data_IF_475705461916
#
_entry.id   IF_475705461916
#
_cell.length_a   1.000
_cell.length_b   1.000
_cell.length_c   1.000
_cell.angle_alpha   90.00
_cell.angle_beta   90.00
_cell.angle_gamma   90.00
#
_symmetry.space_group_name_H-M   'P 1'
#
loop_
_entity.id
_entity.type
_entity.pdbx_description
1 polymer ?
#
# COMPACT_ATOMS: atom_id res chain seq x y z
N UNK A 1 -37.65 -57.86 -20.97
CA UNK A 1 -36.87 -56.70 -21.41
C UNK A 1 -36.23 -55.88 -20.66
N UNK A 2 -35.33 -56.64 -19.95
CA UNK A 2 -34.05 -57.41 -19.43
C UNK A 2 -33.04 -56.24 -20.99
N UNK A 3 -32.30 -55.86 -19.97
CA UNK A 3 -30.67 -55.92 -20.38
C UNK A 3 -29.83 -55.38 -18.57
N UNK A 4 -29.57 -56.08 -18.10
CA UNK A 4 -28.28 -56.33 -17.80
C UNK A 4 -27.16 -55.56 -17.85
N UNK A 5 -26.37 -54.77 -17.59
CA UNK A 5 -24.74 -54.91 -17.67
C UNK A 5 -24.23 -54.50 -16.26
N UNK A 6 -23.67 -55.72 -15.74
CA UNK A 6 -22.68 -55.54 -14.49
C UNK A 6 -21.04 -54.81 -14.85
N UNK A 7 -20.92 -54.24 -14.14
CA UNK A 7 -19.27 -53.71 -14.13
C UNK A 7 -18.78 -53.76 -12.84
N UNK A 8 -17.92 -55.30 -12.59
CA UNK A 8 -17.65 -55.66 -11.27
C UNK A 8 -16.23 -55.27 -11.54
N UNK A 9 -15.52 -54.28 -10.73
CA UNK A 9 -13.85 -53.94 -10.52
C UNK A 9 -13.56 -54.71 -9.89
N UNK A 10 -12.40 -55.73 -10.28
CA UNK A 10 -11.41 -56.41 -9.34
C UNK A 10 -10.45 -55.83 -7.96
N UNK A 11 -10.73 -56.70 -7.10
CA UNK A 11 -10.16 -56.61 -5.89
C UNK A 11 -8.54 -56.82 -6.26
N UNK A 12 -7.77 -55.74 -5.38
CA UNK A 12 -6.31 -56.45 -5.40
C UNK A 12 -5.81 -57.71 -4.58
N UNK A 13 -5.65 -58.78 -5.00
CA UNK A 13 -5.02 -59.83 -3.90
C UNK A 13 -3.20 -59.37 -2.97
N UNK A 14 -2.99 -59.98 -2.26
CA UNK A 14 -1.98 -59.53 -1.09
C UNK A 14 -0.91 -60.94 -1.22
N UNK A 15 0.23 -60.35 -2.57
CA UNK A 15 1.19 -61.37 -2.05
C UNK A 15 1.70 -61.91 -1.04
N UNK A 16 2.10 -62.42 -0.61
CA UNK A 16 2.90 -62.93 0.61
C UNK A 16 4.12 -62.95 0.61
N UNK A 17 5.39 -62.76 1.74
CA UNK A 17 6.53 -64.23 1.80
C UNK A 17 7.44 -64.26 0.93
N UNK A 18 8.34 -63.69 1.31
CA UNK A 18 10.08 -64.30 0.87
C UNK A 18 10.77 -64.40 1.85
N UNK A 19 10.52 -65.45 2.17
CA UNK A 19 11.92 -65.79 3.88
C UNK A 19 13.10 -66.96 3.07
N UNK A 20 14.56 -66.13 3.32
CA UNK A 20 15.63 -67.43 3.71
C UNK A 20 16.65 -67.43 2.87
N UNK A 21 18.15 -67.28 2.71
CA UNK A 21 19.06 -67.72 1.83
C UNK A 21 20.03 -66.79 1.91
N UNK A 22 21.03 -66.76 2.83
CA UNK A 22 22.15 -67.54 3.61
C UNK A 22 23.66 -67.18 2.91
N UNK A 23 24.21 -66.53 3.84
CA UNK A 23 25.68 -66.82 3.87
C UNK A 23 26.92 -66.20 3.08
N UNK A 24 27.66 -65.69 3.54
CA UNK A 24 29.29 -65.92 3.11
C UNK A 24 30.17 -65.12 3.13
N UNK A 25 31.05 -64.64 3.71
CA UNK A 25 32.20 -64.29 3.02
C UNK A 25 33.24 -63.21 3.78
N UNK A 26 33.75 -63.41 5.35
CA UNK A 26 35.02 -63.09 5.03
C UNK A 26 36.13 -62.98 4.24
N UNK A 27 36.75 -61.47 3.97
CA UNK A 27 38.06 -61.54 4.01
C UNK A 27 38.69 -60.67 3.92
N UNK A 28 39.96 -60.44 4.45
CA UNK A 28 40.88 -59.53 5.11
C UNK A 28 41.86 -59.34 3.94
N UNK A 29 42.36 -57.83 4.47
CA UNK A 29 43.69 -57.46 3.36
C UNK A 29 44.03 -56.10 3.12
N UNK A 30 44.07 -55.19 3.39
CA UNK A 30 46.06 -54.75 4.24
C UNK A 30 46.45 -55.25 2.94
N UNK A 31 47.10 -54.49 1.95
CA UNK A 31 47.91 -53.98 1.63
C UNK A 31 48.32 -52.42 1.42
N UNK A 32 49.90 -52.15 1.65
CA UNK A 32 50.28 -50.56 1.33
C UNK A 32 51.65 -50.76 0.11
N UNK A 33 51.56 -49.56 -0.57
CA UNK A 33 52.85 -49.27 -1.56
C UNK A 33 53.04 -49.37 -2.64
N UNK A 34 53.83 -48.09 -3.13
CA UNK A 34 54.96 -47.73 -4.19
C UNK A 34 54.46 -47.57 -5.86
N UNK A 35 54.72 -46.57 -5.93
CA UNK A 35 55.85 -46.38 -7.16
C UNK A 35 55.86 -46.97 -8.39
N UNK A 36 55.11 -46.27 -9.71
CA UNK A 36 56.61 -46.29 -10.55
C UNK A 36 55.56 -45.55 -11.56
N UNK A 37 55.99 -43.97 -12.10
CA UNK A 37 56.66 -43.96 -13.36
C UNK A 37 56.36 -43.77 -14.66
N UNK A 38 55.80 -43.17 -14.90
CA UNK A 38 56.25 -43.00 -16.98
C UNK A 38 55.36 -43.99 -18.06
N UNK A 39 54.54 -43.25 -18.46
CA UNK A 39 54.73 -43.32 -20.07
C UNK A 39 54.06 -42.02 -21.04
N UNK A 40 54.64 -41.57 -22.08
CA UNK A 40 54.25 -40.40 -22.61
C UNK A 40 53.42 -40.66 -23.75
N UNK A 41 52.57 -40.33 -24.22
CA UNK A 41 51.39 -40.22 -25.39
C UNK A 41 50.52 -38.89 -25.60
N UNK A 42 51.20 -37.66 -26.48
CA UNK A 42 50.36 -37.37 -27.24
C UNK A 42 51.76 -36.90 -28.49
N UNK A 43 51.50 -36.78 -30.17
CA UNK A 43 50.40 -36.04 -30.55
C UNK A 43 49.91 -36.31 -31.88
N UNK A 44 48.37 -36.17 -32.01
CA UNK A 44 48.33 -36.12 -33.37
C UNK A 44 46.83 -34.78 -33.95
N UNK A 45 47.60 -34.20 -34.69
CA UNK A 45 46.78 -32.39 -34.94
C UNK A 45 45.92 -33.29 -36.37
N UNK A 46 44.48 -32.47 -35.82
CA UNK A 46 43.24 -32.78 -37.20
C UNK A 46 43.23 -31.16 -37.95
N UNK A 47 42.37 -31.34 -39.10
CA UNK A 47 43.06 -30.17 -40.17
C UNK A 47 42.22 -29.37 -40.26
N UNK A 48 43.09 -28.05 -40.46
CA UNK A 48 42.14 -26.75 -41.40
C UNK A 48 41.32 -27.24 -42.25
N UNK A 49 39.79 -26.62 -42.64
CA UNK A 49 39.03 -26.50 -43.73
C UNK A 49 38.88 -25.11 -43.96
N UNK A 50 39.12 -24.40 -44.26
CA UNK A 50 39.21 -22.80 -45.30
C UNK A 50 38.38 -23.22 -46.36
N UNK A 51 36.94 -22.18 -45.94
CA UNK A 51 36.65 -21.44 -46.89
C UNK A 51 35.22 -22.19 -47.87
N UNK A 52 33.92 -21.67 -47.66
CA UNK A 52 33.01 -21.14 -47.77
C UNK A 52 32.02 -20.29 -48.17
N UNK A 53 31.90 -19.21 -48.77
CA UNK A 53 30.88 -18.38 -48.29
C UNK A 53 29.50 -19.10 -49.00
N UNK A 54 28.42 -19.47 -47.98
CA UNK A 54 27.04 -19.45 -48.69
C UNK A 54 26.03 -18.10 -47.40
N UNK A 55 25.45 -17.53 -48.13
CA UNK A 55 24.46 -17.02 -47.72
C UNK A 55 23.22 -17.50 -48.15
N UNK A 56 22.69 -18.10 -46.82
CA UNK A 56 20.95 -19.16 -46.98
C UNK A 56 20.52 -18.18 -45.69
N UNK A 57 19.33 -17.90 -46.59
CA UNK A 57 17.81 -17.29 -46.08
C UNK A 57 17.41 -18.22 -45.36
N UNK A 58 17.32 -18.07 -44.36
CA UNK A 58 16.25 -18.95 -43.25
C UNK A 58 14.83 -17.84 -43.16
N UNK A 59 13.89 -18.12 -44.05
CA UNK A 59 12.71 -18.19 -43.80
C UNK A 59 12.26 -18.63 -42.54
N UNK A 60 11.51 -17.78 -41.48
CA UNK A 60 11.05 -18.26 -40.15
C UNK A 60 9.77 -18.93 -40.70
N UNK A 61 9.40 -20.28 -40.23
CA UNK A 61 8.21 -21.40 -40.08
C UNK A 61 7.39 -20.43 -38.91
N UNK A 62 6.22 -20.31 -39.10
CA UNK A 62 5.01 -20.21 -38.26
C UNK A 62 4.94 -20.92 -37.35
N UNK A 63 4.94 -20.63 -36.04
CA UNK A 63 4.91 -21.82 -34.75
C UNK A 63 3.82 -21.15 -34.42
N UNK A 64 3.46 -21.48 -34.09
CA UNK A 64 1.58 -21.82 -33.36
C UNK A 64 1.92 -21.52 -31.75
N UNK A 65 0.78 -20.14 -31.64
CA UNK A 65 0.86 -19.52 -30.93
C UNK A 65 -0.30 -20.20 -29.96
N UNK A 66 0.48 -21.12 -28.52
CA UNK A 66 -0.27 -20.82 -27.48
C UNK A 66 0.45 -20.72 -26.36
N UNK A 67 -0.68 -19.18 -25.14
CA UNK A 67 -0.91 -19.23 -24.42
C UNK A 67 0.35 -20.02 -23.21
N UNK A 68 0.83 -19.29 -22.84
CA UNK A 68 1.37 -18.81 -21.43
C UNK A 68 2.03 -17.67 -21.07
N UNK A 69 1.58 -16.28 -22.20
CA UNK A 69 2.56 -14.98 -21.28
C UNK A 69 2.14 -14.49 -19.82
N UNK A 70 2.08 -15.14 -18.69
CA UNK A 70 2.08 -14.43 -17.46
C UNK A 70 3.12 -12.80 -17.37
N UNK A 71 2.64 -12.14 -18.01
CA UNK A 71 3.27 -10.45 -18.00
C UNK A 71 3.43 -9.95 -16.60
N UNK A 72 4.78 -10.77 -16.46
CA UNK A 72 5.75 -9.78 -15.22
C UNK A 72 5.87 -8.24 -15.74
N UNK A 73 5.06 -7.55 -15.02
CA UNK A 73 4.91 -6.39 -15.39
C UNK A 73 5.96 -5.66 -14.11
N UNK A 74 7.08 -6.10 -14.46
CA UNK A 74 8.52 -5.63 -14.08
C UNK A 74 8.78 -4.73 -14.97
N UNK A 75 8.75 -3.05 -14.07
CA UNK A 75 9.27 -1.89 -14.84
C UNK A 75 9.90 -2.08 -16.06
N UNK A 76 9.22 -2.49 -17.22
CA UNK A 76 9.81 -1.66 -18.64
C UNK A 76 9.94 0.02 -18.55
N UNK A 77 11.82 0.63 -18.79
CA UNK A 77 12.25 1.82 -18.77
C UNK A 77 11.12 2.63 -19.77
N UNK A 78 9.84 3.11 -19.54
CA UNK A 78 9.56 4.39 -20.90
C UNK A 78 10.81 5.03 -21.55
N UNK A 79 10.62 4.45 -22.71
CA UNK A 79 11.68 5.14 -23.74
C UNK A 79 11.27 6.60 -23.43
N UNK A 80 12.40 7.61 -22.86
CA UNK A 80 12.40 8.83 -22.88
C UNK A 80 12.61 10.07 -23.95
N UNK A 81 12.75 9.03 -25.21
CA UNK A 81 13.13 9.97 -26.37
C UNK A 81 11.91 11.33 -26.96
N UNK A 82 11.21 11.41 -26.82
CA UNK A 82 9.87 11.92 -26.50
C UNK A 82 10.09 13.57 -26.19
N UNK A 83 10.96 13.76 -25.25
CA UNK A 83 10.70 14.99 -24.27
C UNK A 83 12.11 16.06 -24.49
N UNK A 84 12.98 16.50 -25.79
CA UNK A 84 13.94 16.69 -26.01
C UNK A 84 12.94 17.98 -26.53
N UNK A 85 12.93 19.28 -25.91
CA UNK A 85 13.77 20.85 -26.18
C UNK A 85 12.18 21.29 -26.20
N UNK A 86 11.69 22.14 -24.52
CA UNK A 86 11.44 23.53 -24.20
C UNK A 86 12.44 23.93 -23.80
N UNK A 87 12.91 24.60 -24.65
CA UNK A 87 13.68 26.14 -24.13
C UNK A 87 13.42 26.91 -23.48
N UNK A 88 13.52 26.77 -21.85
CA UNK A 88 12.81 28.27 -21.42
C UNK A 88 13.87 29.57 -21.67
N UNK A 89 13.88 30.47 -22.32
CA UNK A 89 14.24 31.33 -22.41
C UNK A 89 14.21 32.26 -21.35
N UNK A 90 15.56 32.85 -20.93
CA UNK A 90 15.70 34.01 -19.20
C UNK A 90 15.17 35.07 -19.63
N UNK A 91 13.60 35.02 -18.86
CA UNK A 91 13.21 36.48 -18.94
C UNK A 91 14.04 37.70 -18.94
N UNK A 92 13.74 38.78 -19.44
CA UNK A 92 14.58 40.04 -19.48
C UNK A 92 14.15 40.40 -18.18
N UNK A 93 15.25 41.04 -17.61
CA UNK A 93 14.98 41.60 -15.86
C UNK A 93 14.45 43.04 -16.17
N UNK A 94 14.46 43.73 -17.31
CA UNK A 94 14.11 45.52 -17.37
C UNK A 94 13.15 45.76 -17.95
N UNK A 95 12.06 44.78 -17.61
CA UNK A 95 10.58 45.29 -18.40
C UNK A 95 9.97 46.41 -17.47
N UNK A 96 9.61 47.52 -17.49
CA UNK A 96 9.08 48.53 -17.29
C UNK A 96 7.70 48.59 -16.66
N UNK A 97 7.04 47.68 -16.96
CA UNK A 97 5.51 46.93 -16.41
C UNK A 97 5.05 46.27 -15.70
N UNK A 98 6.19 46.04 -14.97
CA UNK A 98 6.32 44.88 -13.62
C UNK A 98 6.56 45.78 -12.48
N UNK A 99 7.21 47.41 -12.70
CA UNK A 99 7.31 48.40 -11.71
C UNK A 99 5.56 48.78 -11.50
N UNK A 100 4.32 48.50 -12.45
CA UNK A 100 2.98 49.10 -12.18
C UNK A 100 2.47 48.30 -11.11
N UNK A 101 2.96 47.29 -10.23
CA UNK A 101 2.03 46.30 -10.12
C UNK A 101 2.12 46.05 -8.67
N UNK A 102 2.60 47.13 -8.08
CA UNK A 102 2.61 48.02 -6.75
C UNK A 102 2.76 46.58 -5.48
N UNK A 103 3.40 45.67 -6.08
CA UNK A 103 3.82 44.74 -5.09
C UNK A 103 5.16 45.49 -4.10
N UNK A 104 4.96 46.58 -3.84
CA UNK A 104 6.40 46.50 -2.35
C UNK A 104 6.23 45.77 -1.49
N UNK A 105 6.81 44.66 -1.00
CA UNK A 105 7.50 43.62 -0.21
C UNK A 105 6.74 43.95 1.56
N UNK A 106 5.45 43.61 1.92
CA UNK A 106 5.24 43.70 3.28
C UNK A 106 6.35 42.72 3.68
N UNK A 107 7.09 42.92 4.55
CA UNK A 107 7.89 42.56 5.45
C UNK A 107 8.87 43.71 6.43
N UNK A 108 7.89 44.16 7.13
CA UNK A 108 7.83 44.89 8.36
C UNK A 108 7.41 45.91 9.20
N UNK A 109 5.89 44.99 9.76
CA UNK A 109 5.03 45.78 10.33
C UNK A 109 4.21 44.82 11.61
N UNK A 110 5.43 44.22 12.38
CA UNK A 110 5.17 43.46 13.79
C UNK A 110 5.95 44.62 14.50
N UNK A 111 6.09 45.70 15.13
CA UNK A 111 6.52 46.02 16.22
C UNK A 111 6.14 47.01 16.63
N UNK A 112 5.52 47.82 17.80
CA UNK A 112 4.74 48.73 18.08
C UNK A 112 3.21 49.46 18.09
N UNK A 113 2.50 48.23 19.18
CA UNK A 113 1.44 48.65 19.76
C UNK A 113 1.08 48.86 21.17
N UNK A 114 2.29 48.58 21.72
CA UNK A 114 2.04 49.06 23.03
C UNK A 114 3.03 50.43 23.35
N UNK A 115 1.29 50.83 24.21
CA UNK A 115 1.42 51.94 24.61
C UNK A 115 0.30 53.38 23.79
N UNK A 116 -0.91 52.95 23.35
CA UNK A 116 -2.19 54.15 22.93
C UNK A 116 -2.59 54.15 24.48
N UNK A 117 -2.73 55.50 25.02
CA UNK A 117 -3.47 55.57 26.10
C UNK A 117 -4.86 55.13 26.39
N UNK A 118 -5.38 54.56 27.49
CA UNK A 118 -6.96 54.41 27.61
C UNK A 118 -7.68 55.95 27.06
N UNK A 119 -8.68 56.06 26.35
CA UNK A 119 -9.97 56.95 26.39
C UNK A 119 -9.98 56.97 27.63
N UNK A 120 -10.45 58.27 27.66
CA UNK A 120 -11.05 58.49 29.59
C UNK A 120 -12.53 57.88 29.30
N UNK A 121 -12.80 56.82 30.41
CA UNK A 121 -14.34 56.89 30.85
C UNK A 121 -15.01 57.61 30.38
N UNK A 122 -16.01 57.64 29.26
CA UNK A 122 -17.07 58.47 28.63
C UNK A 122 -18.46 57.69 29.98
N UNK A 123 -18.83 58.50 31.07
CA UNK A 123 -19.42 58.48 31.64
C UNK A 123 -20.76 58.56 30.43
N UNK A 124 -21.61 57.40 30.32
CA UNK A 124 -23.04 57.71 29.89
C UNK A 124 -23.69 58.91 30.28
N UNK A 125 -24.58 59.24 29.06
CA UNK A 125 -25.73 60.17 29.78
C UNK A 125 -26.92 58.98 30.17
N UNK A 126 -27.55 58.98 31.56
CA UNK A 126 -28.58 58.67 32.10
C UNK A 126 -29.97 59.21 31.25
N UNK A 127 -29.93 58.27 29.81
CA UNK A 127 -30.74 58.91 29.29
C UNK A 127 -31.86 57.89 29.31
N UNK A 128 -33.15 58.22 29.73
CA UNK A 128 -34.25 57.14 30.33
C UNK A 128 -34.75 56.34 29.73
N UNK A 129 -35.03 55.25 29.99
CA UNK A 129 -35.89 53.87 29.43
C UNK A 129 -36.80 54.17 28.60
N UNK A 130 -37.38 53.83 27.79
CA UNK A 130 -37.97 53.79 26.62
C UNK A 130 -39.10 53.28 27.04
N UNK A 131 -40.20 53.20 26.85
CA UNK A 131 -41.66 52.72 27.60
C UNK A 131 -41.67 51.09 27.36
N UNK A 132 -41.90 50.71 28.20
CA UNK A 132 -41.54 48.76 27.94
C UNK A 132 -42.88 48.43 26.77
N UNK A 133 -42.31 48.13 25.78
CA UNK A 133 -43.21 47.53 24.87
C UNK A 133 -43.36 46.36 25.23
N UNK A 134 -45.14 45.92 25.43
CA UNK A 134 -45.43 44.77 26.07
C UNK A 134 -44.81 43.24 25.36
N UNK A 135 -44.12 42.75 26.06
CA UNK A 135 -43.08 41.53 26.12
C UNK A 135 -44.13 40.50 25.18
N UNK A 136 -43.88 39.82 24.13
CA UNK A 136 -44.61 39.28 23.04
C UNK A 136 -44.75 37.99 23.88
N UNK A 137 -46.23 37.70 24.49
CA UNK A 137 -46.10 36.58 25.18
C UNK A 137 -45.30 35.34 24.53
N UNK A 138 -45.11 34.21 25.03
CA UNK A 138 -44.53 33.22 24.86
C UNK A 138 -45.36 32.50 23.97
N UNK A 139 -44.81 32.04 22.76
CA UNK A 139 -45.40 31.31 21.65
C UNK A 139 -45.45 29.85 22.36
N UNK A 140 -46.45 29.62 23.18
CA UNK A 140 -47.04 28.39 23.80
C UNK A 140 -46.47 27.00 22.84
N UNK A 141 -45.80 27.01 21.48
CA UNK A 141 -45.98 25.66 20.88
C UNK A 141 -45.03 25.55 20.25
N UNK A 142 -43.39 25.76 20.39
CA UNK A 142 -42.37 25.63 20.03
C UNK A 142 -41.85 24.30 20.83
N UNK A 143 -41.77 23.18 19.46
CA UNK A 143 -41.65 21.97 19.59
C UNK A 143 -40.33 21.95 20.58
N UNK A 144 -40.75 21.62 21.93
CA UNK A 144 -39.16 21.04 22.06
C UNK A 144 -38.18 20.69 21.55
N UNK A 145 -37.15 20.90 21.45
CA UNK A 145 -35.90 19.98 20.55
C UNK A 145 -36.14 19.05 21.58
N UNK A 146 -36.15 18.14 20.74
CA UNK A 146 -36.26 16.76 21.23
C UNK A 146 -34.27 16.52 22.07
N UNK A 147 -34.51 16.93 22.99
CA UNK A 147 -33.11 16.57 23.83
C UNK A 147 -32.36 15.32 23.41
N UNK A 148 -31.67 14.96 22.53
CA UNK A 148 -31.12 14.09 22.27
C UNK A 148 -30.05 13.52 23.46
N UNK A 149 -30.56 12.46 24.23
CA UNK A 149 -29.93 11.83 25.28
C UNK A 149 -28.13 11.41 25.10
N UNK A 150 -27.52 12.47 25.49
CA UNK A 150 -26.05 12.37 24.90
C UNK A 150 -25.49 10.54 25.31
N UNK A 151 -25.93 9.78 26.72
CA UNK A 151 -25.56 8.54 27.05
C UNK A 151 -26.18 7.41 26.09
N UNK A 152 -27.16 7.71 25.31
CA UNK A 152 -27.97 6.58 24.19
C UNK A 152 -27.13 6.73 23.35
N UNK A 153 -26.39 8.00 22.77
CA UNK A 153 -25.43 8.38 21.78
C UNK A 153 -24.23 7.25 21.44
N UNK A 154 -23.72 7.88 22.98
CA UNK A 154 -22.26 7.03 23.54
C UNK A 154 -22.36 5.73 23.51
N UNK A 155 -23.30 4.72 23.79
CA UNK A 155 -23.61 3.52 24.14
C UNK A 155 -23.49 2.98 22.61
N UNK A 156 -24.22 3.69 21.40
CA UNK A 156 -24.36 3.55 20.23
C UNK A 156 -23.28 3.13 19.67
N UNK A 157 -22.17 3.97 19.32
CA UNK A 157 -20.83 4.62 19.03
C UNK A 157 -20.41 3.42 19.44
N UNK A 158 -20.36 2.75 20.74
CA UNK A 158 -19.34 1.60 21.17
C UNK A 158 -19.75 0.26 20.75
N UNK A 159 -21.16 0.15 20.67
CA UNK A 159 -21.68 -0.93 20.01
C UNK A 159 -20.96 -1.03 18.72
N UNK A 160 -21.20 0.19 17.95
CA UNK A 160 -20.51 -0.18 16.27
C UNK A 160 -19.53 -0.20 16.23
N UNK A 161 -18.77 0.02 17.12
CA UNK A 161 -17.18 -0.05 17.38
C UNK A 161 -16.64 -1.08 16.92
N UNK A 162 -16.53 -2.28 17.40
CA UNK A 162 -16.14 -3.76 17.23
C UNK A 162 -16.75 -3.98 15.74
N UNK A 163 -18.29 -3.62 14.30
CA UNK A 163 -18.62 -4.38 13.50
C UNK A 163 -17.95 -3.17 12.59
N UNK A 164 -17.75 -1.90 12.93
CA UNK A 164 -16.86 -1.46 12.01
C UNK A 164 -15.43 -1.70 11.98
N UNK A 165 -14.63 -1.55 12.90
CA UNK A 165 -13.64 -2.49 12.61
C UNK A 165 -12.81 -3.74 11.72
N UNK A 166 -14.15 -4.97 12.17
CA UNK A 166 -13.91 -6.07 11.40
C UNK A 166 -14.54 -5.46 9.90
N UNK A 167 -15.53 -4.68 9.48
CA UNK A 167 -15.59 -4.28 8.42
C UNK A 167 -14.63 -3.35 7.96
N UNK A 168 -13.98 -2.40 8.09
CA UNK A 168 -12.79 -2.15 7.23
C UNK A 168 -11.65 -3.31 6.95
N UNK A 169 -11.39 -3.91 7.79
CA UNK A 169 -10.44 -5.30 7.56
C UNK A 169 -11.20 -6.36 6.69
N UNK A 170 -12.33 -6.18 6.40
CA UNK A 170 -13.12 -7.23 5.42
C UNK A 170 -12.95 -6.08 3.96
N UNK A 171 -13.13 -5.06 4.10
CA UNK A 171 -12.64 -4.47 2.73
C UNK A 171 -11.70 -4.60 2.32
N UNK A 172 -10.66 -4.21 3.29
CA UNK A 172 -8.88 -4.60 3.06
C UNK A 172 -8.67 -5.30 2.48
N UNK A 173 -9.05 -6.64 2.99
CA UNK A 173 -9.31 -8.08 1.71
C UNK A 173 -10.18 -8.00 0.76
N UNK A 174 -11.27 -7.47 0.60
CA UNK A 174 -11.98 -7.79 -0.28
C UNK A 174 -11.42 -7.82 -2.14
N UNK A 175 -10.22 -7.08 -2.63
CA UNK A 175 -9.40 -7.54 -4.04
C UNK A 175 -9.37 -8.74 -4.02
N UNK A 176 -8.57 -9.39 -2.65
CA UNK A 176 -8.23 -10.58 -2.88
C UNK A 176 -9.20 -11.71 -2.80
N UNK A 177 -10.25 -11.66 -1.89
CA UNK A 177 -11.57 -12.39 -2.04
C UNK A 177 -12.36 -12.48 -3.29
N UNK A 178 -11.77 -10.94 -4.09
CA UNK A 178 -12.52 -10.96 -5.65
C UNK A 178 -11.66 -12.02 -6.27
N UNK A 179 -10.34 -11.97 -6.38
CA UNK A 179 -9.66 -13.04 -7.28
C UNK A 179 -9.58 -14.55 -7.09
N UNK A 180 -10.46 -14.91 -5.79
CA UNK A 180 -10.75 -15.94 -5.63
C UNK A 180 -9.91 -16.48 -4.40
N UNK A 181 -9.30 -15.65 -3.45
CA UNK A 181 -8.70 -16.48 -2.52
C UNK A 181 -7.88 -17.38 -2.52
N UNK A 182 -6.86 -17.29 -3.73
CA UNK A 182 -6.60 -18.90 -4.00
C UNK A 182 -4.94 -18.50 -3.76
N UNK A 183 -4.18 -19.48 -2.75
CA UNK A 183 -2.94 -18.92 -2.68
C UNK A 183 -2.00 -18.76 -3.86
N UNK A 184 -1.09 -17.95 -3.74
CA UNK A 184 -0.22 -17.87 -5.06
C UNK A 184 0.58 -18.54 -4.78
N UNK A 185 1.22 -18.91 -6.75
CA UNK A 185 1.91 -20.52 -7.20
C UNK A 185 3.04 -19.74 -6.41
N UNK A 186 3.36 -21.27 -5.36
CA UNK A 186 4.95 -21.21 -4.34
C UNK A 186 5.89 -22.19 -5.25
N UNK A 187 7.42 -21.33 -5.58
CA UNK A 187 8.30 -22.57 -5.85
C UNK A 187 8.81 -23.41 -5.12
N UNK A 188 8.38 -23.63 -3.85
CA UNK A 188 8.63 -24.95 -2.80
C UNK A 188 7.68 -25.41 -2.42
N UNK A 189 6.55 -25.39 -3.08
CA UNK A 189 5.49 -26.56 -2.83
C UNK A 189 5.17 -28.30 -3.53
N UNK A 190 5.00 -28.83 -2.40
CA UNK A 190 5.64 -30.37 -2.47
C UNK A 190 5.10 -31.41 -3.89
N UNK A 191 3.71 -30.58 -3.83
CA UNK A 191 3.55 -31.31 -5.60
C UNK A 191 3.65 -30.46 -6.69
N UNK A 192 3.77 -30.92 -7.49
CA UNK A 192 3.50 -29.59 -8.93
C UNK A 192 1.96 -29.38 -9.26
N UNK A 193 1.83 -28.50 -8.59
CA UNK A 193 0.51 -27.75 -8.43
C UNK A 193 0.03 -26.57 -9.23
N UNK A 194 -0.57 -26.78 -10.61
CA UNK A 194 -0.98 -26.01 -11.07
C UNK A 194 -1.88 -24.62 -10.52
N UNK A 195 -1.59 -23.34 -10.75
CA UNK A 195 -2.17 -22.07 -10.07
C UNK A 195 -3.58 -22.14 -9.85
N UNK A 196 -4.19 -22.63 -10.65
CA UNK A 196 -5.64 -22.79 -10.25
C UNK A 196 -6.39 -23.71 -9.59
N UNK A 197 -5.91 -24.79 -9.02
CA UNK A 197 -5.44 -26.44 -8.31
C UNK A 197 -4.86 -25.44 -6.75
N UNK A 198 -4.17 -24.36 -6.58
CA UNK A 198 -3.64 -23.89 -5.27
C UNK A 198 -5.09 -24.12 -4.31
N UNK A 199 -4.79 -24.43 -3.00
CA UNK A 199 -5.67 -24.12 -2.03
C UNK A 199 -5.85 -22.68 -1.75
N UNK A 200 -7.37 -22.53 -0.79
CA UNK A 200 -7.75 -21.24 -0.41
C UNK A 200 -6.93 -20.67 0.73
N UNK A 201 -6.50 -19.76 0.01
CA UNK A 201 -5.86 -19.05 1.32
C UNK A 201 -6.39 -17.35 1.76
N UNK A 202 -6.71 -17.23 3.12
CA UNK A 202 -7.16 -15.51 3.00
C UNK A 202 -6.09 -14.75 3.09
N UNK A 203 -5.42 -14.82 3.15
CA UNK A 203 -3.96 -13.83 2.77
C UNK A 203 -3.07 -14.52 1.43
N UNK A 204 -2.74 -13.61 0.60
CA UNK A 204 -1.93 -14.24 -0.39
C UNK A 204 -0.07 -14.00 -0.07
N UNK A 205 -0.20 -14.90 0.38
CA UNK A 205 1.17 -15.20 1.21
C UNK A 205 2.17 -15.76 0.33
N UNK A 206 3.14 -14.73 -0.28
CA UNK A 206 3.59 -15.15 -0.93
C UNK A 206 4.96 -14.15 -1.32
N UNK A 207 6.30 -14.18 -1.59
CA UNK A 207 7.75 -13.26 -1.76
C UNK A 207 7.07 -12.52 -2.98
N UNK A 208 6.46 -12.40 -3.73
CA UNK A 208 6.27 -11.89 -4.66
C UNK A 208 4.84 -10.67 -4.00
N UNK A 209 4.04 -10.80 -3.64
CA UNK A 209 3.33 -10.09 -2.82
C UNK A 209 3.21 -9.32 -1.63
N UNK A 210 4.07 -9.66 -0.84
CA UNK A 210 4.20 -8.62 0.25
C UNK A 210 3.94 -7.52 0.44
N UNK A 211 4.07 -6.07 -0.91
CA UNK A 211 3.84 -5.24 -0.92
C UNK A 211 2.01 -4.86 -1.17
N UNK A 212 1.53 -6.34 -1.52
CA UNK A 212 -0.44 -6.50 -1.32
C UNK A 212 -0.37 -6.76 -0.27
N UNK A 213 0.61 -7.42 0.76
CA UNK A 213 -0.26 -8.47 1.81
C UNK A 213 -0.17 -6.53 2.74
N UNK A 214 0.81 -5.89 2.55
CA UNK A 214 1.25 -4.98 3.39
C UNK A 214 -0.15 -4.19 2.83
N UNK A 215 -0.51 -3.68 1.67
CA UNK A 215 -1.71 -2.90 1.79
C UNK A 215 -3.02 -3.31 2.12
N UNK A 216 -3.10 -4.51 1.80
CA UNK A 216 -4.87 -5.30 2.52
C UNK A 216 -4.93 -4.90 4.04
N UNK A 217 -3.91 -5.13 4.50
CA UNK A 217 -3.99 -5.14 5.83
C UNK A 217 -4.18 -3.78 6.54
N UNK A 218 -3.31 -2.69 5.91
CA UNK A 218 -2.56 -1.20 5.84
C UNK A 218 -4.18 -0.50 6.05
N UNK A 219 -4.75 -0.60 4.36
CA UNK A 219 -6.22 -0.23 4.02
C UNK A 219 -7.35 -0.40 4.29
N UNK A 220 -7.18 -1.52 4.86
CA UNK A 220 -8.46 -2.14 5.66
C UNK A 220 -8.32 -1.19 7.37
N UNK A 221 -7.18 -1.59 7.62
CA UNK A 221 -6.89 -0.87 8.92
C UNK A 221 -7.00 1.13 8.82
N UNK A 222 -7.05 1.38 7.99
CA UNK A 222 -7.27 3.10 7.74
C UNK A 222 -8.73 3.46 7.60
N UNK A 223 -9.14 2.51 6.88
CA UNK A 223 -10.86 3.01 6.73
C UNK A 223 -11.40 2.57 7.90
N UNK A 224 -11.02 1.00 8.78
CA UNK A 224 -11.39 1.62 10.47
C UNK A 224 -11.24 2.71 11.06
N UNK A 225 -10.36 2.98 10.83
CA UNK A 225 -9.46 4.24 11.50
C UNK A 225 -10.22 5.48 11.22
N UNK A 226 -10.56 5.89 10.10
CA UNK A 226 -11.49 6.81 9.20
C UNK A 226 -13.05 6.59 9.97
N UNK A 227 -13.60 5.20 10.09
CA UNK A 227 -14.61 4.98 10.55
C UNK A 227 -14.48 5.41 12.20
N UNK A 228 -14.10 4.94 12.68
CA UNK A 228 -13.49 5.40 14.47
C UNK A 228 -13.88 6.74 14.46
N UNK A 229 -13.26 7.62 13.98
CA UNK A 229 -13.17 9.08 14.00
C UNK A 229 -14.64 9.79 13.77
N UNK A 230 -14.94 8.95 12.16
CA UNK A 230 -16.19 9.36 12.44
C UNK A 230 -17.72 9.04 13.12
N UNK A 231 -17.32 8.06 13.44
CA UNK A 231 -18.52 7.62 15.06
C UNK A 231 -18.16 8.65 16.11
N UNK A 232 -16.63 9.06 16.15
CA UNK A 232 -15.42 9.90 17.59
C UNK A 232 -15.80 8.96 18.92
N UNK A 233 -15.10 7.65 18.15
CA UNK A 233 -14.64 6.66 19.30
C UNK A 233 -13.74 7.59 20.17
N UNK A 234 -14.00 7.04 21.38
CA UNK A 234 -13.06 7.40 22.59
C UNK A 234 -12.57 5.85 23.28
N UNK A 235 -12.05 5.88 24.10
CA UNK A 235 -11.14 5.15 25.10
C UNK A 235 -12.06 4.02 24.82
N UNK A 236 -12.92 3.26 25.69
CA UNK A 236 -13.05 1.47 25.25
C UNK A 236 -14.07 1.38 23.74
N UNK A 237 -14.32 2.44 22.66
CA UNK A 237 -14.83 2.22 21.92
C UNK A 237 -13.61 2.16 20.84
N UNK A 238 -12.42 2.48 21.08
CA UNK A 238 -11.61 2.51 19.56
C UNK A 238 -10.51 1.11 20.27
N UNK A 239 -10.79 1.08 21.22
CA UNK A 239 -10.17 -0.76 21.86
C UNK A 239 -11.30 -1.78 20.72
N UNK A 240 -12.59 -1.41 21.03
CA UNK A 240 -13.16 -2.24 20.12
C UNK A 240 -12.92 -2.67 19.02
N UNK A 241 -12.84 -0.87 18.30
CA UNK A 241 -12.81 -0.97 16.80
C UNK A 241 -11.52 -1.94 16.22
N UNK A 242 -10.10 -1.87 17.33
CA UNK A 242 -9.07 -2.32 17.19
C UNK A 242 -9.04 -3.90 17.16
N UNK A 243 -9.86 -3.90 18.14
CA UNK A 243 -10.18 -5.38 17.94
C UNK A 243 -10.54 -6.15 16.65
N UNK A 244 -11.77 -5.48 16.29
CA UNK A 244 -12.26 -6.25 15.37
C UNK A 244 -11.44 -6.30 14.25
N UNK A 245 -10.19 -5.22 13.75
CA UNK A 245 -9.42 -5.15 12.78
C UNK A 245 -8.59 -6.41 13.18
N UNK A 246 -8.07 -6.87 14.24
CA UNK A 246 -7.26 -7.25 14.84
C UNK A 246 -7.64 -9.01 14.50
N UNK A 247 -8.80 -9.38 15.44
CA UNK A 247 -9.42 -10.00 15.11
C UNK A 247 -9.62 -11.31 13.40
N UNK A 248 -9.90 -10.12 12.58
CA UNK A 248 -10.29 -10.52 10.99
C UNK A 248 -8.98 -10.77 10.52
N UNK A 249 -7.60 -10.11 10.60
CA UNK A 249 -6.16 -10.15 10.38
C UNK A 249 -5.92 -11.10 10.96
N UNK A 250 -5.66 -11.39 12.46
CA UNK A 250 -5.12 -12.57 12.86
C UNK A 250 -5.52 -13.85 12.38
N UNK A 251 -6.77 -13.68 12.00
CA UNK A 251 -7.84 -15.09 11.38
C UNK A 251 -6.98 -15.46 10.17
N UNK A 252 -7.08 -14.19 9.34
CA UNK A 252 -6.30 -14.46 7.94
C UNK A 252 -4.90 -14.68 8.22
N UNK A 253 -4.28 -14.30 8.85
CA UNK A 253 -2.83 -14.59 9.02
C UNK A 253 -2.87 -16.48 9.36
N UNK A 254 -3.18 -16.60 10.79
CA UNK A 254 -3.17 -17.85 10.98
C UNK A 254 -3.57 -18.87 9.85
N UNK A 255 -4.84 -18.65 9.21
CA UNK A 255 -5.70 -19.43 8.25
C UNK A 255 -4.41 -19.57 7.18
N UNK A 256 -4.25 -18.54 6.57
CA UNK A 256 -3.31 -18.85 5.32
C UNK A 256 -1.97 -19.19 5.55
N UNK A 257 -0.97 -19.41 6.93
CA UNK A 257 0.47 -19.78 7.41
C UNK A 257 0.05 -21.15 7.49
N UNK A 258 -1.73 -21.76 7.77
CA UNK A 258 -1.66 -23.18 8.01
C UNK A 258 -1.51 -23.47 6.95
N UNK A 259 -2.29 -23.32 5.78
CA UNK A 259 -2.27 -23.55 4.21
C UNK A 259 -1.21 -23.69 3.93
N UNK A 260 -0.37 -22.51 4.11
CA UNK A 260 1.22 -22.35 3.36
C UNK A 260 2.08 -23.84 4.17
N UNK A 261 2.26 -23.69 5.58
CA UNK A 261 2.68 -24.51 5.97
C UNK A 261 2.53 -26.54 5.57
N UNK A 262 1.31 -26.58 5.05
CA UNK A 262 1.01 -27.72 4.92
C UNK A 262 1.30 -28.12 3.87
N UNK A 263 1.38 -27.32 2.07
CA UNK A 263 1.59 -27.28 1.03
C UNK A 263 3.31 -27.62 0.51
N UNK A 264 4.06 -27.03 1.57
CA UNK A 264 5.77 -26.45 1.46
C UNK A 264 6.15 -27.51 1.66
N UNK A 265 7.44 -28.13 1.11
CA UNK A 265 8.59 -29.37 1.28
C UNK A 265 8.67 -28.95 2.80
N UNK A 266 9.09 -30.15 3.38
CA UNK A 266 9.53 -30.30 4.82
C UNK A 266 10.88 -29.92 4.48
N UNK A 267 11.64 -28.79 4.49
CA UNK A 267 12.98 -28.34 4.17
C UNK A 267 12.94 -27.00 5.05
N UNK A 268 14.70 -26.98 5.44
CA UNK A 268 14.72 -25.90 6.28
C UNK A 268 14.40 -24.55 5.44
N UNK A 269 14.74 -24.04 4.34
CA UNK A 269 14.18 -23.13 3.28
C UNK A 269 12.83 -22.64 3.73
N UNK A 270 12.07 -23.88 3.07
CA UNK A 270 10.82 -23.53 3.13
C UNK A 270 10.30 -23.12 5.04
N UNK A 271 10.69 -23.79 6.18
CA UNK A 271 10.45 -23.22 7.23
C UNK A 271 11.33 -21.28 7.29
N UNK A 272 11.89 -21.18 6.86
CA UNK A 272 12.77 -19.56 6.92
C UNK A 272 11.48 -19.15 6.48
N UNK A 273 11.09 -19.31 4.58
CA UNK A 273 10.17 -18.72 4.10
C UNK A 273 8.89 -18.55 4.87
N UNK A 274 8.40 -19.54 5.30
CA UNK A 274 7.02 -19.02 6.37
C UNK A 274 7.67 -17.77 7.73
N UNK A 275 8.59 -18.47 7.79
CA UNK A 275 9.14 -17.41 9.05
C UNK A 275 9.21 -15.72 8.44
N UNK A 276 9.99 -15.85 7.48
CA UNK A 276 10.18 -14.24 6.85
C UNK A 276 8.73 -13.89 6.32
N UNK A 277 8.06 -14.57 5.45
CA UNK A 277 6.46 -13.99 4.78
C UNK A 277 5.87 -14.07 6.86
N UNK A 278 5.41 -14.67 7.66
CA UNK A 278 5.04 -14.15 8.80
C UNK A 278 5.18 -13.17 9.60
N UNK A 279 6.97 -12.94 9.82
CA UNK A 279 7.22 -11.75 10.34
C UNK A 279 7.02 -10.72 9.43
N UNK A 280 7.16 -10.25 8.27
CA UNK A 280 6.36 -8.91 7.42
C UNK A 280 4.97 -8.78 7.32
N UNK A 281 4.11 -9.85 7.67
CA UNK A 281 2.74 -9.72 7.63
C UNK A 281 2.86 -9.39 9.66
N UNK A 282 2.88 -9.63 10.34
CA UNK A 282 2.94 -9.41 12.24
C UNK A 282 3.21 -7.94 12.13
N UNK A 283 4.33 -7.91 11.41
CA UNK A 283 5.11 -5.96 10.99
C UNK A 283 3.83 -5.05 10.08
N UNK A 284 3.27 -5.79 9.47
CA UNK A 284 1.85 -4.88 8.58
C UNK A 284 0.83 -4.79 9.39
N UNK A 285 0.59 -5.49 10.01
CA UNK A 285 -0.49 -5.71 11.31
C UNK A 285 -0.13 -4.72 12.33
N UNK A 286 1.16 -4.47 12.62
CA UNK A 286 1.45 -3.35 13.80
C UNK A 286 1.46 -1.99 13.15
N UNK A 287 1.66 -1.96 11.77
CA UNK A 287 1.68 -0.63 10.84
C UNK A 287 0.10 -0.05 11.04
N UNK A 288 -0.59 -1.35 10.73
CA UNK A 288 -2.25 -1.63 10.24
C UNK A 288 -2.62 -0.94 12.06
N UNK A 289 -2.15 -1.57 12.75
CA UNK A 289 -2.91 -0.78 14.41
C UNK A 289 -1.95 0.46 14.38
N UNK A 290 -1.28 0.60 14.20
CA UNK A 290 -0.28 2.39 14.46
C UNK A 290 -1.22 3.48 13.63
N UNK A 291 -1.59 2.47 12.65
CA UNK A 291 -2.76 3.50 11.57
C UNK A 291 -4.18 3.87 11.48
N UNK A 292 -4.44 2.86 12.68
CA UNK A 292 -5.83 2.92 13.18
C UNK A 292 -5.44 3.95 13.96
N UNK A 293 -5.14 4.03 15.39
CA UNK A 293 -4.87 4.62 15.99
C UNK A 293 -4.31 6.03 16.35
N UNK A 294 -3.69 6.44 14.93
CA UNK A 294 -3.29 7.67 14.48
C UNK A 294 -4.61 8.59 14.38
N UNK A 295 -5.46 7.61 12.73
CA UNK A 295 -6.56 8.39 12.23
C UNK A 295 -7.93 8.34 12.98
N UNK A 296 -8.31 7.23 14.28
CA UNK A 296 -9.48 7.54 15.04
C UNK A 296 -9.07 8.47 16.17
N UNK A 297 -7.62 8.41 16.73
CA UNK A 297 -7.56 8.79 18.58
C UNK A 297 -6.46 10.15 18.34
N UNK A 298 -5.82 10.31 17.28
CA UNK A 298 -4.72 11.60 17.17
C UNK A 298 -5.07 12.55 17.01
N UNK A 299 -4.82 13.83 17.24
CA UNK A 299 -4.86 14.97 17.02
C UNK A 299 -4.83 14.98 15.28
N UNK A 300 -5.10 16.45 14.60
CA UNK A 300 -5.49 16.11 12.99
C UNK A 300 -3.44 15.78 12.76
N UNK A 301 -2.90 16.58 12.78
CA UNK A 301 -1.38 16.03 12.06
C UNK A 301 -1.40 14.42 12.79
N UNK A 302 -1.76 13.82 13.72
CA UNK A 302 -0.94 12.52 13.81
C UNK A 302 -1.99 11.47 12.34
N UNK A 303 -3.43 12.04 12.76
CA UNK A 303 -4.33 11.78 11.48
C UNK A 303 -3.64 11.98 9.99
N UNK A 304 -2.95 12.81 9.66
CA UNK A 304 -2.82 13.31 8.42
C UNK A 304 -1.79 11.75 8.39
N UNK A 305 -0.59 11.36 9.22
CA UNK A 305 0.57 10.27 8.88
C UNK A 305 0.35 9.41 8.59
N UNK A 306 -1.70 8.78 9.69
CA UNK A 306 -1.96 7.30 9.29
C UNK A 306 -2.56 7.20 7.99
N UNK A 307 -3.32 8.82 7.95
CA UNK A 307 -4.26 9.01 6.01
C UNK A 307 -3.20 8.52 5.48
N UNK A 308 -1.69 9.21 4.64
CA UNK A 308 -0.95 9.61 4.19
C UNK A 308 -0.10 7.87 4.00
N UNK A 309 0.06 6.97 5.20
CA UNK A 309 0.65 5.42 5.26
C UNK A 309 -0.90 5.04 4.32
N UNK A 310 -2.34 5.04 4.84
CA UNK A 310 -3.19 4.40 4.23
C UNK A 310 -3.27 4.35 2.64
N UNK A 311 -2.86 6.17 2.19
CA UNK A 311 -3.31 6.69 0.90
C UNK A 311 -2.14 5.55 0.18
N UNK A 312 -0.69 5.09 0.73
CA UNK A 312 0.19 4.72 -0.08
C UNK A 312 0.19 3.15 -0.53
N UNK A 313 -0.92 2.70 1.07
CA UNK A 313 -1.28 1.58 0.86
C UNK A 313 -2.50 0.93 -0.75
N UNK A 314 -3.16 2.20 -0.47
CA UNK A 314 -4.76 1.95 -1.32
C UNK A 314 -4.01 1.90 -2.53
N UNK A 315 -2.64 2.65 -3.56
CA UNK A 315 -2.83 2.29 -4.44
C UNK A 315 -2.59 0.72 -4.96
N UNK A 316 -1.82 -0.43 -4.62
CA UNK A 316 -1.82 -1.81 -4.54
C UNK A 316 -2.71 -2.69 -4.37
N UNK A 317 -3.51 -2.36 -3.34
CA UNK A 317 -5.03 -2.66 -3.24
C UNK A 317 -6.19 -2.18 -4.17
N UNK A 318 -5.99 -1.01 -5.40
CA UNK A 318 -6.53 -1.16 -6.00
C UNK A 318 -6.69 -1.15 -7.32
N UNK A 319 -5.15 -1.63 -7.57
CA UNK A 319 -4.47 -2.39 -8.48
C UNK A 319 -5.17 -3.84 -8.79
N UNK A 320 -5.03 -4.61 -7.40
CA UNK A 320 -5.03 -6.07 -7.20
C UNK A 320 -6.88 -5.43 -7.62
N UNK A 321 -7.82 -4.96 -6.72
CA UNK A 321 -9.02 -4.92 -6.85
C UNK A 321 -9.65 -4.80 -8.89
N UNK A 322 -8.74 -3.82 -9.35
CA UNK A 322 -8.94 -3.08 -10.84
C UNK A 322 -8.67 -4.88 -11.42
N UNK A 323 -7.59 -5.78 -11.30
CA UNK A 323 -7.16 -6.81 -11.74
C UNK A 323 -8.40 -7.92 -11.82
N UNK A 324 -8.83 -7.99 -10.53
CA UNK A 324 -9.79 -8.59 -9.74
C UNK A 324 -11.38 -8.68 -10.94
N UNK A 325 -11.68 -7.01 -11.28
CA UNK A 325 -12.44 -7.01 -11.36
C UNK A 325 -12.73 -6.96 -13.44
N UNK A 326 -11.42 -7.37 -13.68
CA UNK A 326 -11.35 -7.49 -15.08
C UNK A 326 -10.91 -6.26 -15.65
N UNK A 327 -11.14 -4.78 -15.00
CA UNK A 327 -10.67 -3.84 -15.56
C UNK A 327 -9.96 -3.67 -16.72
N UNK A 328 -8.60 -3.94 -16.34
CA UNK A 328 -7.50 -3.75 -17.56
C UNK A 328 -7.71 -4.78 -18.91
N UNK A 329 -8.81 -5.72 -19.40
CA UNK A 329 -9.62 -6.43 -20.68
C UNK A 329 -10.96 -5.45 -21.44
N UNK A 330 -11.05 -4.36 -20.79
CA UNK A 330 -12.35 -3.52 -21.05
C UNK A 330 -11.26 -2.72 -21.68
N UNK A 331 -12.61 -0.87 -22.33
CA UNK A 331 -12.43 0.08 -23.35
C UNK A 331 -11.49 1.30 -21.70
N UNK A 332 -11.74 0.45 -20.62
CA UNK A 332 -11.07 1.47 -19.78
C UNK A 332 -9.57 1.01 -19.24
N UNK A 333 -9.02 0.69 -19.69
CA UNK A 333 -7.42 0.04 -19.71
C UNK A 333 -6.60 1.08 -19.77
N UNK A 334 -6.88 1.98 -20.64
CA UNK A 334 -6.24 3.46 -20.81
C UNK A 334 -6.11 4.46 -19.63
N UNK A 335 -7.18 3.99 -18.63
CA UNK A 335 -7.50 4.67 -17.33
C UNK A 335 -5.97 4.47 -16.03
N UNK A 336 -5.40 2.97 -16.71
CA UNK A 336 -4.21 2.51 -15.88
C UNK A 336 -3.00 3.31 -15.80
N UNK A 337 -2.80 4.36 -16.67
CA UNK A 337 -1.95 5.09 -16.05
C UNK A 337 -2.27 5.95 -14.84
N UNK A 338 -3.14 6.63 -14.61
CA UNK A 338 -3.60 7.40 -12.98
C UNK A 338 -3.36 6.66 -11.71
N UNK A 339 -3.57 5.06 -12.03
CA UNK A 339 -2.60 4.23 -10.62
C UNK A 339 -2.02 4.62 -9.88
N UNK A 340 -0.84 5.05 -10.57
CA UNK A 340 0.15 5.66 -9.78
C UNK A 340 -0.09 6.69 -8.84
N UNK A 341 -0.53 7.96 -9.21
CA UNK A 341 -1.32 9.08 -8.97
C UNK A 341 -2.34 9.04 -8.09
N UNK A 342 -2.79 7.99 -7.38
CA UNK A 342 -4.00 7.57 -6.35
C UNK A 342 -3.04 8.09 -5.27
N UNK A 343 -2.39 7.43 -4.35
CA UNK A 343 -1.40 7.37 -3.03
C UNK A 343 -0.98 9.45 -3.24
N UNK A 344 -0.54 9.61 -3.72
CA UNK A 344 -0.23 11.60 -3.97
C UNK A 344 -1.40 12.57 -3.69
N UNK A 345 -2.56 12.06 -4.63
CA UNK A 345 -3.80 12.66 -4.60
C UNK A 345 -4.43 12.58 -3.55
N UNK A 346 -4.61 11.13 -2.93
CA UNK A 346 -5.07 10.97 -1.61
C UNK A 346 -4.42 11.63 -0.16
N UNK A 347 -2.91 11.31 -0.94
CA UNK A 347 -1.97 12.67 0.49
C UNK A 347 -2.53 14.00 0.01
N UNK A 348 -2.37 14.33 -0.99
CA UNK A 348 -2.71 15.74 -0.80
C UNK A 348 -4.06 16.62 -0.02
N UNK A 349 -4.85 15.80 -0.21
CA UNK A 349 -6.58 15.60 -0.07
C UNK A 349 -6.13 15.54 1.81
N UNK A 350 -5.47 14.68 1.73
CA UNK A 350 -5.37 14.70 3.66
C UNK A 350 -4.96 15.91 3.76
N UNK A 351 -3.71 16.58 3.47
CA UNK A 351 -3.07 17.47 3.73
C UNK A 351 -4.03 18.74 3.63
N UNK A 352 -4.45 18.75 2.67
CA UNK A 352 -5.86 19.82 2.59
C UNK A 352 -6.87 20.07 4.10
N UNK A 353 -6.96 18.77 3.79
CA UNK A 353 -8.55 18.38 5.06
C UNK A 353 -7.66 19.00 6.28
N UNK A 354 -6.36 18.19 6.98
CA UNK A 354 -5.40 18.93 7.87
C UNK A 354 -5.16 20.46 8.53
N UNK A 355 -4.66 20.98 6.88
CA UNK A 355 -4.64 22.30 7.12
C UNK A 355 -3.03 22.58 7.77
N UNK A 356 -2.48 24.20 7.47
CA UNK A 356 -1.23 24.30 7.91
C UNK A 356 -0.56 25.19 8.63
N UNK A 357 -1.98 25.30 9.74
CA UNK A 357 -2.28 26.54 10.36
C UNK A 357 -1.26 26.94 11.69
N UNK A 358 -0.41 25.41 11.84
CA UNK A 358 -0.17 25.49 13.28
C UNK A 358 1.14 24.53 13.23
N UNK A 359 2.46 24.52 13.82
CA UNK A 359 3.52 23.74 13.89
C UNK A 359 3.75 22.43 13.33
N UNK A 360 2.89 21.63 14.48
CA UNK A 360 2.80 20.27 14.18
C UNK A 360 1.88 20.14 12.79
N UNK A 361 1.32 21.02 12.75
CA UNK A 361 0.67 20.50 11.38
C UNK A 361 1.88 20.15 9.76
N UNK A 362 2.44 21.60 9.88
CA UNK A 362 3.20 21.86 9.47
C UNK A 362 4.66 20.47 8.97
N UNK A 363 4.67 20.21 10.42
CA UNK A 363 5.32 18.69 10.50
C UNK A 363 5.28 17.16 9.69
N UNK A 364 3.65 17.56 10.09
CA UNK A 364 2.96 16.27 9.78
C UNK A 364 2.99 16.20 8.27
N UNK A 365 2.51 17.87 7.68
CA UNK A 365 2.97 17.87 6.21
C UNK A 365 4.07 17.32 5.75
N UNK A 366 5.21 17.89 6.02
CA UNK A 366 6.80 17.32 5.79
C UNK A 366 6.61 15.89 5.57
N UNK A 367 6.49 15.92 7.05
CA UNK A 367 6.61 14.04 7.21
C UNK A 367 5.66 12.84 6.15
N UNK A 368 4.52 13.89 5.78
CA UNK A 368 3.95 13.07 4.74
C UNK A 368 4.23 13.35 3.16
N UNK A 369 4.64 14.00 3.31
CA UNK A 369 5.67 14.13 2.00
C UNK A 369 6.58 13.60 1.82
N UNK A 370 7.73 13.12 2.80
CA UNK A 370 8.84 12.49 3.19
C UNK A 370 8.22 11.28 2.92
N UNK A 371 7.11 10.58 3.19
CA UNK A 371 6.70 9.17 3.29
C UNK A 371 6.93 8.81 1.89
N UNK A 372 5.87 9.62 1.24
CA UNK A 372 5.53 9.28 -0.40
C UNK A 372 7.03 9.14 -1.58
N UNK A 373 8.00 10.23 -0.76
CA UNK A 373 9.69 10.33 -1.35
C UNK A 373 10.12 8.42 -1.20
N UNK A 374 9.73 8.23 -0.16
CA UNK A 374 10.69 7.36 0.76
C UNK A 374 10.11 5.62 0.34
N UNK A 375 8.75 5.65 0.36
CA UNK A 375 8.04 4.35 -0.25
C UNK A 375 8.14 3.55 -1.33
N UNK A 376 8.63 3.84 -2.70
CA UNK A 376 8.67 3.79 -3.78
C UNK A 376 10.35 2.75 -3.67
N UNK A 377 10.82 3.46 -2.76
CA UNK A 377 12.39 2.88 -2.59
C UNK A 377 12.70 1.90 -1.77
N UNK A 378 11.91 2.28 -0.54
CA UNK A 378 11.57 1.14 0.69
C UNK A 378 11.16 -0.35 -0.58
N UNK A 379 9.43 -0.31 -0.89
CA UNK A 379 9.16 -1.15 -1.63
C UNK A 379 10.06 -1.67 -2.54
N UNK A 380 10.87 -0.90 -3.63
CA UNK A 380 11.56 -1.73 -4.28
C UNK A 380 13.27 -2.38 -3.53
N UNK A 381 13.69 -2.24 -2.84
CA UNK A 381 14.69 -2.02 -1.72
C UNK A 381 13.82 -4.13 -0.78
N UNK A 382 12.79 -3.41 -0.52
CA UNK A 382 12.09 -4.99 0.01
C UNK A 382 11.82 -6.06 -1.10
N UNK A 383 11.44 -5.75 -2.39
CA UNK A 383 11.01 -6.85 -3.22
C UNK A 383 12.30 -7.38 -4.05
N UNK A 384 13.55 -6.66 -3.74
CA UNK A 384 14.96 -7.15 -4.24
C UNK A 384 15.42 -8.21 -3.22
N UNK A 385 15.30 -7.55 -2.09
CA UNK A 385 15.91 -8.35 -1.08
C UNK A 385 15.48 -9.86 -1.30
N UNK A 386 14.02 -9.81 -0.89
CA UNK A 386 13.20 -11.15 -0.73
C UNK A 386 13.22 -11.99 -2.47
N UNK A 387 13.22 -11.28 -3.28
CA UNK A 387 13.44 -11.70 -4.85
C UNK A 387 14.87 -12.69 -4.64
N UNK A 388 16.14 -11.86 -3.31
CA UNK A 388 17.38 -12.79 -4.00
C UNK A 388 17.53 -13.96 -3.05
N UNK A 389 17.27 -14.91 -3.06
CA UNK A 389 17.46 -16.10 -1.98
C UNK A 389 18.80 -16.41 -1.67
N UNK A 390 19.56 -15.93 -2.35
CA UNK A 390 21.11 -16.81 -2.59
C UNK A 390 21.70 -15.94 -1.23
N UNK A 391 21.11 -14.51 -0.86
CA UNK A 391 21.88 -13.93 0.04
C UNK A 391 21.51 -14.34 1.47
N UNK A 392 20.24 -14.95 1.57
CA UNK A 392 20.17 -15.37 3.62
C UNK A 392 20.71 -16.06 4.15
N UNK A 393 22.13 -16.49 3.75
CA UNK A 393 22.76 -17.37 4.28
C UNK A 393 23.92 -16.22 5.44
N UNK A 394 23.88 -15.20 5.40
CA UNK A 394 24.60 -13.96 5.83
C UNK A 394 23.54 -12.73 6.19
N UNK A 395 22.94 -12.67 7.25
CA UNK A 395 21.87 -11.72 7.46
C UNK A 395 22.31 -10.24 7.55
N UNK A 396 23.98 -10.32 7.67
CA UNK A 396 24.31 -9.02 7.56
C UNK A 396 24.79 -8.15 6.03
N UNK A 397 24.96 -9.43 4.90
CA UNK A 397 24.93 -9.29 3.44
C UNK A 397 23.54 -9.09 3.13
N UNK A 398 22.72 -9.27 3.46
CA UNK A 398 20.86 -8.76 3.32
C UNK A 398 20.83 -7.27 3.90
N UNK A 399 21.53 -6.96 4.58
CA UNK A 399 21.11 -5.37 5.25
C UNK A 399 22.03 -4.72 4.10
N UNK A 400 23.37 -5.33 3.86
CA UNK A 400 24.42 -4.54 3.33
C UNK A 400 23.67 -4.44 1.90
N UNK A 401 23.00 -5.18 1.59
CA UNK A 401 22.34 -5.51 -0.17
C UNK A 401 21.15 -4.43 -0.58
N UNK A 402 20.25 -4.64 0.59
CA UNK A 402 18.90 -3.81 0.77
C UNK A 402 19.81 -2.26 1.07
N UNK A 403 20.13 -1.97 1.82
CA UNK A 403 20.35 -0.59 2.33
C UNK A 403 21.19 -0.19 1.30
N UNK A 404 21.71 -0.44 0.19
CA UNK A 404 22.37 -0.27 -1.06
C UNK A 404 21.25 0.23 -2.21
N UNK A 405 20.49 -0.96 -2.17
CA UNK A 405 19.39 -0.65 -3.33
C UNK A 405 18.53 0.30 -2.91
N UNK A 406 18.01 0.01 -1.72
CA UNK A 406 17.55 1.39 -0.72
C UNK A 406 17.48 2.80 -1.29
N UNK A 407 19.37 3.23 -1.33
CA UNK A 407 19.99 4.11 -1.11
C UNK A 407 20.23 4.49 -2.72
N UNK A 408 20.48 3.70 -3.74
CA UNK A 408 20.36 3.49 -5.30
C UNK A 408 18.96 4.62 -5.68
N UNK A 409 17.75 4.14 -5.25
CA UNK A 409 16.28 3.97 -5.47
C UNK A 409 15.98 5.21 -5.04
N UNK A 410 16.07 5.81 -3.22
CA UNK A 410 16.05 6.96 -3.27
C UNK A 410 16.53 8.04 -3.66
N UNK A 411 17.50 7.98 -4.49
CA UNK A 411 18.07 8.97 -5.09
C UNK A 411 18.12 9.23 -6.54
N UNK A 412 16.75 8.66 -7.34
CA UNK A 412 16.33 8.38 -8.71
C UNK A 412 15.78 9.44 -8.70
N UNK A 413 15.44 10.49 -8.54
CA UNK A 413 14.36 11.57 -8.83
C UNK A 413 13.53 11.44 -9.57
N UNK A 414 13.60 11.58 -11.39
CA UNK A 414 12.74 10.56 -11.60
C UNK A 414 11.52 9.74 -11.47
N UNK A 415 11.83 8.90 -10.28
CA UNK A 415 11.17 8.56 -9.49
C UNK A 415 10.15 8.59 -8.29
N UNK A 416 11.03 9.53 -7.48
CA UNK A 416 10.48 9.69 -6.59
C UNK A 416 10.05 11.19 -6.17
N UNK A 417 10.06 12.31 -7.25
CA UNK A 417 9.86 13.62 -7.49
C UNK A 417 8.14 13.81 -8.11
N UNK A 418 7.73 13.23 -9.03
CA UNK A 418 6.26 13.56 -9.34
C UNK A 418 5.60 13.11 -8.39
N UNK A 419 5.51 11.95 -7.66
CA UNK A 419 4.73 12.03 -6.90
C UNK A 419 4.52 13.02 -5.69
N UNK A 420 5.44 13.62 -4.85
CA UNK A 420 5.89 14.67 -4.33
C UNK A 420 4.99 15.72 -4.78
N UNK A 421 5.63 16.55 -5.61
CA UNK A 421 5.09 17.64 -6.68
C UNK A 421 3.72 17.27 -6.68
N UNK A 422 2.74 16.52 -6.91
CA UNK A 422 1.47 16.08 -7.62
C UNK A 422 0.91 16.19 -5.91
N UNK A 423 1.11 15.57 -5.02
CA UNK A 423 0.85 15.77 -4.12
C UNK A 423 0.34 17.10 -3.21
N UNK A 424 1.69 18.09 -3.61
CA UNK A 424 1.88 19.65 -2.90
C UNK A 424 0.92 20.24 -3.92
N UNK A 425 0.59 20.05 -5.29
CA UNK A 425 -0.09 20.86 -5.85
C UNK A 425 -1.43 20.55 -5.84
N UNK A 426 -2.04 19.07 -5.82
CA UNK A 426 -3.03 18.54 -4.99
C UNK A 426 -3.49 19.57 -3.72
N UNK A 427 -2.79 19.42 -2.89
CA UNK A 427 -2.84 20.29 -1.41
C UNK A 427 -3.03 21.64 -1.85
N UNK A 428 -2.63 22.28 -2.32
CA UNK A 428 -2.72 24.06 -2.91
C UNK A 428 -3.60 24.05 -3.73
N UNK A 429 -4.23 23.04 -4.28
CA UNK A 429 -5.86 23.56 -5.43
C UNK A 429 -6.80 23.54 -4.38
N UNK A 430 -6.83 22.44 -3.59
CA UNK A 430 -8.23 22.07 -2.34
C UNK A 430 -7.73 22.72 -1.72
N UNK A 431 -7.18 23.34 -0.82
CA UNK A 431 -6.83 24.73 -0.02
C UNK A 431 -7.54 26.41 -0.78
N UNK A 432 -6.91 26.48 -2.35
CA UNK A 432 -6.86 27.65 -2.85
C UNK A 432 -9.03 27.72 -3.11
N UNK A 433 -9.45 26.46 -3.81
CA UNK A 433 -10.90 26.18 -3.54
C UNK A 433 -11.67 26.41 -2.39
N UNK A 434 -11.01 25.60 -1.31
CA UNK A 434 -11.85 26.27 0.12
C UNK A 434 -11.58 27.76 -0.07
N UNK A 435 -10.42 28.03 0.10
CA UNK A 435 -10.43 29.66 0.56
C UNK A 435 -11.21 30.84 -0.59
N UNK A 436 -11.37 30.19 -1.36
CA UNK A 436 -12.05 30.83 -2.89
C UNK A 436 -13.72 31.01 -2.40
N UNK A 437 -14.31 29.76 -2.20
CA UNK A 437 -15.80 29.66 -1.21
C UNK A 437 -15.98 30.41 -0.40
N UNK A 438 -15.10 30.35 0.48
CA UNK A 438 -15.28 30.75 2.15
C UNK A 438 -15.53 32.65 1.73
N UNK A 439 -14.20 33.32 0.55
CA UNK A 439 -14.75 34.55 0.41
C UNK A 439 -16.48 34.81 -0.37
N UNK A 440 -16.61 33.81 -1.55
CA UNK A 440 -17.53 34.22 -1.56
C UNK A 440 -19.38 34.05 -0.78
N UNK A 441 -18.67 33.05 -0.09
CA UNK A 441 -20.48 33.20 0.68
C UNK A 441 -20.10 34.49 2.40
N UNK A 442 -18.50 35.05 2.38
CA UNK A 442 -18.56 36.64 3.28
C UNK A 442 -19.33 37.25 2.26
N UNK A 443 -18.98 37.21 1.18
CA UNK A 443 -19.68 38.77 0.45
C UNK A 443 -21.12 38.60 0.15
N UNK A 444 -21.90 37.62 0.29
CA UNK A 444 -23.28 38.27 0.37
C UNK A 444 -23.96 38.83 1.59
N UNK A 445 -24.46 40.26 1.21
CA UNK A 445 -24.84 40.57 2.21
C UNK A 445 -25.71 41.22 2.70
N UNK A 446 -26.52 41.00 3.81
CA UNK A 446 -28.03 41.03 4.20
C UNK A 446 -28.73 42.43 3.23
N UNK A 447 -28.98 41.77 2.10
CA UNK A 447 -29.60 43.48 1.42
C UNK A 447 -31.14 42.86 1.61
N UNK A 448 -31.29 41.68 2.51
CA UNK A 448 -32.75 41.32 2.40
C UNK A 448 -33.46 41.60 3.04
N UNK A 449 -33.28 42.01 4.42
CA UNK A 449 -33.95 43.06 5.81
C UNK A 449 -34.24 44.29 5.72
N UNK A 450 -34.66 44.85 4.75
CA UNK A 450 -35.69 46.26 4.49
C UNK A 450 -36.32 46.33 3.42
N UNK A 451 -37.78 45.40 3.27
CA UNK A 451 -38.73 46.07 2.94
C UNK A 451 -40.07 45.50 3.48
#
# INVERSE_FOLDING_TARGET
MDRSTDNEHPTPEPAADDPGGTDGGADTGADAGTTEAADAVRPAPGPDTSGSDDTVRITPAAEDTDANDTVILASQPVSTDAFDTVRLEPLPADDPEFAALGLTTAREQTDSYDTLPLPPSQTAPENGAPPAEPEPAPADGAPKKAERDPDAQRWWAILLALPAGVFGAIVGLGPWVLTGARLPAQDLWAADTAPFMMPLAMLPLSQNNVVQIFSFLVVGAALAGILGRALRLRGVGVFLLELGVLGVQGWATVQATMVLREGLQDRFESAMYVVGLLTGTILSILVGVMVTLLIASAPRAGALIGLTIGAIGTTAWLTTLLFATGFFRGPFSELAWLLPWVAPVLTGLAIAWTGVNTVGRIISTIVALAMLWIAPAVTTAVANVLGNRVVFRSGDDLLAYGSSIFRSALLVPELALPPVIVAAVMAAVVIGIVLLVRALVKERPLTESRT
#
